data_IF_540098200012
#
_entry.id   IF_540098200012
#
_cell.length_a   1.000
_cell.length_b   1.000
_cell.length_c   1.000
_cell.angle_alpha   90.00
_cell.angle_beta   90.00
_cell.angle_gamma   90.00
#
_symmetry.space_group_name_H-M   'P 1'
#
loop_
_entity.id
_entity.type
_entity.pdbx_description
1 polymer ?
#
# COMPACT_ATOMS: atom_id res chain seq x y z
N UNK A 1 25.52 35.72 3.68
CA UNK A 1 26.57 34.86 2.85
C UNK A 1 27.20 34.10 3.17
N UNK A 2 26.52 32.84 2.86
CA UNK A 2 26.10 32.28 2.02
C UNK A 2 27.45 31.79 1.15
N UNK A 3 27.92 30.55 1.33
CA UNK A 3 27.20 29.29 0.60
C UNK A 3 27.11 27.55 1.13
N UNK A 4 25.75 27.26 1.45
CA UNK A 4 25.50 25.83 1.82
C UNK A 4 26.66 25.82 0.82
N UNK A 5 27.65 24.29 1.15
CA UNK A 5 28.09 23.74 0.26
C UNK A 5 27.75 22.55 0.69
N UNK A 6 25.90 22.30 -0.03
CA UNK A 6 25.12 21.11 -0.36
C UNK A 6 26.13 19.82 -0.65
N UNK A 7 26.26 19.02 0.40
CA UNK A 7 26.94 17.50 0.19
C UNK A 7 25.76 16.97 -0.88
N UNK A 8 26.26 17.54 -2.30
CA UNK A 8 25.48 16.46 -3.30
C UNK A 8 26.57 15.53 -3.30
N UNK A 9 26.06 14.08 -2.55
CA UNK A 9 26.34 13.26 -2.18
C UNK A 9 25.36 12.70 -3.80
N UNK A 10 26.13 12.49 -4.68
CA UNK A 10 25.86 11.93 -5.66
C UNK A 10 25.96 10.34 -5.48
N UNK A 11 24.92 9.90 -4.97
CA UNK A 11 24.79 8.28 -4.97
C UNK A 11 24.53 7.87 -6.30
N UNK A 12 25.57 6.72 -6.14
CA UNK A 12 25.49 5.68 -7.64
C UNK A 12 24.49 4.77 -7.39
N UNK A 13 23.52 4.77 -8.53
CA UNK A 13 22.72 3.18 -8.37
C UNK A 13 23.31 2.19 -8.88
N UNK A 14 22.91 1.10 -8.49
CA UNK A 14 23.42 0.08 -9.28
C UNK A 14 21.75 -0.82 -9.56
N UNK A 15 21.53 -1.55 -10.80
CA UNK A 15 20.78 -2.56 -11.29
C UNK A 15 21.63 -3.62 -11.66
N UNK A 16 20.84 -4.87 -11.37
CA UNK A 16 21.32 -5.93 -12.28
C UNK A 16 20.70 -7.43 -12.25
N UNK A 17 19.95 -7.08 -13.90
CA UNK A 17 18.87 -8.21 -14.59
C UNK A 17 19.57 -9.02 -15.41
N UNK A 18 18.44 -10.31 -14.83
CA UNK A 18 18.91 -11.40 -15.74
C UNK A 18 17.77 -11.08 -16.72
N UNK A 19 18.16 -10.93 -18.18
CA UNK A 19 17.34 -10.61 -19.84
C UNK A 19 17.59 -11.64 -19.92
N UNK A 20 15.87 -12.20 -20.27
CA UNK A 20 16.01 -13.46 -21.29
C UNK A 20 16.03 -12.47 -22.53
N UNK A 21 16.51 -13.29 -23.26
CA UNK A 21 16.61 -12.67 -25.05
C UNK A 21 15.73 -14.16 -25.60
N UNK A 22 14.92 -13.58 -27.13
CA UNK A 22 14.49 -14.18 -28.08
C UNK A 22 15.21 -15.01 -28.60
N UNK A 23 15.07 -16.77 -28.33
CA UNK A 23 15.72 -17.34 -29.42
C UNK A 23 14.77 -18.02 -30.04
N UNK A 24 15.32 -18.37 -31.13
CA UNK A 24 14.56 -19.06 -32.59
C UNK A 24 14.06 -20.62 -31.86
N UNK A 25 14.67 -20.95 -31.23
CA UNK A 25 14.72 -22.47 -30.56
C UNK A 25 13.94 -22.34 -29.49
N UNK A 26 12.82 -22.26 -29.17
CA UNK A 26 12.20 -22.91 -28.01
C UNK A 26 12.56 -23.57 -26.81
N UNK A 27 13.15 -24.00 -26.81
CA UNK A 27 14.09 -25.04 -25.81
C UNK A 27 15.40 -24.21 -25.38
N UNK A 28 15.80 -23.58 -26.03
CA UNK A 28 17.19 -23.10 -25.64
C UNK A 28 16.91 -21.63 -25.34
N UNK A 29 17.01 -21.26 -23.78
CA UNK A 29 17.07 -19.61 -23.21
C UNK A 29 18.19 -19.28 -22.97
N UNK A 30 17.92 -18.08 -24.54
CA UNK A 30 19.57 -17.30 -24.01
C UNK A 30 19.16 -16.54 -23.33
N UNK A 31 20.25 -15.71 -22.43
CA UNK A 31 20.17 -14.95 -21.04
C UNK A 31 21.47 -14.10 -20.87
N UNK A 32 21.24 -13.37 -20.79
CA UNK A 32 22.73 -12.73 -20.10
C UNK A 32 21.99 -11.88 -18.87
N UNK A 33 23.10 -11.33 -18.25
CA UNK A 33 23.38 -10.85 -17.16
C UNK A 33 23.72 -9.01 -17.33
N UNK A 34 22.81 -8.04 -17.18
CA UNK A 34 23.32 -7.05 -17.00
C UNK A 34 23.50 -6.40 -15.91
N UNK A 35 24.46 -5.82 -15.35
CA UNK A 35 24.80 -4.84 -14.23
C UNK A 35 24.82 -3.45 -14.41
N UNK A 36 23.97 -2.86 -14.50
CA UNK A 36 24.53 -0.90 -14.42
C UNK A 36 24.95 -0.28 -13.43
N UNK A 37 25.27 0.78 -13.66
CA UNK A 37 26.21 1.89 -12.37
C UNK A 37 25.19 3.01 -13.03
N UNK A 38 24.80 3.68 -12.44
CA UNK A 38 23.96 4.72 -12.51
C UNK A 38 24.40 6.02 -12.41
N UNK A 39 25.04 6.92 -12.94
CA UNK A 39 25.29 8.32 -12.41
C UNK A 39 24.27 9.28 -12.86
N UNK A 40 24.17 10.38 -12.04
CA UNK A 40 23.10 11.25 -12.60
C UNK A 40 23.47 11.65 -14.56
N UNK A 41 24.49 12.14 -14.70
CA UNK A 41 24.39 12.04 -15.96
C UNK A 41 25.40 10.79 -16.97
N UNK A 42 25.61 10.14 -16.98
CA UNK A 42 26.45 9.03 -16.94
C UNK A 42 25.79 7.63 -17.11
N UNK A 43 26.09 6.70 -17.33
CA UNK A 43 26.14 5.04 -16.59
C UNK A 43 27.12 4.11 -17.56
N UNK A 44 27.62 2.94 -16.69
CA UNK A 44 28.34 1.77 -16.94
C UNK A 44 27.53 0.84 -17.17
N UNK A 45 27.32 -0.48 -18.35
CA UNK A 45 27.09 -1.32 -18.36
C UNK A 45 28.03 -2.37 -18.36
N UNK A 46 28.32 -3.54 -17.68
CA UNK A 46 28.51 -4.41 -17.27
C UNK A 46 27.55 -6.04 -17.76
N UNK A 47 27.91 -6.72 -18.52
CA UNK A 47 27.33 -7.59 -19.61
C UNK A 47 27.99 -8.93 -19.31
N UNK A 48 27.36 -10.19 -18.79
CA UNK A 48 28.15 -11.89 -19.11
C UNK A 48 26.69 -12.73 -19.63
N UNK A 49 26.92 -13.66 -20.58
CA UNK A 49 26.38 -14.66 -20.83
C UNK A 49 26.48 -15.58 -20.15
N UNK A 50 27.91 -15.53 -19.46
CA UNK A 50 28.60 -16.50 -18.67
C UNK A 50 29.75 -17.30 -18.90
N UNK A 51 30.63 -17.06 -19.97
CA UNK A 51 31.33 -17.82 -21.22
C UNK A 51 32.01 -16.29 -21.60
N UNK A 52 31.15 -15.58 -22.13
CA UNK A 52 31.71 -13.81 -22.38
C UNK A 52 31.52 -12.75 -21.52
N UNK A 53 32.07 -11.68 -22.04
CA UNK A 53 31.34 -10.40 -21.56
C UNK A 53 32.13 -9.34 -22.34
N UNK A 54 30.88 -8.26 -21.91
CA UNK A 54 31.08 -6.91 -22.90
C UNK A 54 30.79 -6.03 -21.75
N UNK A 55 31.60 -4.71 -21.85
CA UNK A 55 31.09 -3.38 -20.98
C UNK A 55 30.93 -2.54 -22.06
N UNK A 56 29.97 -1.45 -21.48
CA UNK A 56 30.02 0.14 -22.13
C UNK A 56 30.45 1.01 -21.10
N UNK A 57 30.65 2.42 -21.46
CA UNK A 57 30.83 2.97 -20.93
C UNK A 57 30.42 4.21 -21.80
N UNK A 58 29.04 4.51 -21.08
CA UNK A 58 28.04 5.90 -21.87
C UNK A 58 28.66 7.46 -21.15
N UNK A 59 29.74 7.60 -21.59
CA UNK A 59 30.18 8.92 -21.58
C UNK A 59 29.06 10.29 -21.20
N UNK A 60 29.30 11.03 -20.00
CA UNK A 60 28.44 12.19 -20.05
C UNK A 60 28.02 12.55 -21.53
N UNK A 61 28.96 13.41 -22.44
CA UNK A 61 28.97 13.27 -23.52
C UNK A 61 27.89 12.43 -24.61
N UNK A 62 28.14 11.10 -25.11
CA UNK A 62 27.34 10.90 -25.88
C UNK A 62 26.18 10.28 -24.73
N UNK A 63 25.81 10.64 -23.27
CA UNK A 63 24.77 10.72 -23.05
C UNK A 63 23.86 12.12 -23.18
N UNK A 64 24.57 12.45 -23.38
CA UNK A 64 23.74 13.89 -23.52
C UNK A 64 23.61 14.31 -25.04
N UNK A 65 24.27 13.79 -26.22
CA UNK A 65 23.68 13.86 -27.32
C UNK A 65 22.64 12.60 -27.94
N UNK A 66 22.56 11.61 -26.68
CA UNK A 66 21.77 10.70 -27.16
C UNK A 66 20.21 11.01 -26.64
N UNK A 67 20.09 11.90 -25.42
CA UNK A 67 19.11 12.52 -25.05
C UNK A 67 18.42 13.37 -25.91
N UNK A 68 19.28 14.72 -26.47
CA UNK A 68 19.34 15.36 -27.12
C UNK A 68 18.20 14.36 -28.13
N UNK A 69 18.23 13.78 -28.95
CA UNK A 69 18.42 12.98 -30.52
C UNK A 69 16.60 12.19 -29.56
N UNK A 70 16.13 11.95 -28.79
CA UNK A 70 15.22 12.08 -28.01
C UNK A 70 14.26 12.68 -27.51
N UNK A 71 14.85 14.35 -27.57
CA UNK A 71 14.33 15.62 -27.08
C UNK A 71 13.54 15.31 -25.29
N UNK A 72 14.65 14.17 -24.96
CA UNK A 72 14.70 14.44 -23.40
C UNK A 72 15.68 15.05 -22.80
N UNK A 73 15.59 15.72 -21.39
CA UNK A 73 16.22 15.80 -20.57
C UNK A 73 17.27 14.47 -20.10
N UNK A 74 18.10 14.83 -19.91
CA UNK A 74 19.82 14.02 -19.12
C UNK A 74 19.14 13.03 -18.54
N UNK A 75 18.30 13.37 -17.21
CA UNK A 75 17.97 12.99 -15.99
C UNK A 75 16.99 11.89 -16.86
N UNK A 76 15.90 12.40 -17.14
CA UNK A 76 14.63 11.39 -17.63
C UNK A 76 15.31 10.45 -18.87
N UNK A 77 16.56 10.56 -19.64
CA UNK A 77 16.91 9.48 -19.99
C UNK A 77 17.44 8.23 -19.97
N UNK A 78 18.42 8.47 -18.49
CA UNK A 78 19.17 7.87 -17.81
C UNK A 78 18.08 6.99 -16.66
N UNK A 79 16.91 8.05 -16.21
CA UNK A 79 15.63 7.25 -16.03
C UNK A 79 15.22 5.89 -16.19
N UNK A 80 14.84 6.42 -17.63
CA UNK A 80 14.00 5.34 -18.79
C UNK A 80 15.16 4.59 -18.63
N UNK A 81 16.43 4.85 -19.16
CA UNK A 81 17.58 3.21 -18.79
C UNK A 81 16.95 2.54 -17.47
N UNK A 82 17.40 2.86 -16.41
CA UNK A 82 17.58 2.40 -15.25
C UNK A 82 16.13 1.42 -14.82
N UNK A 83 15.15 2.43 -15.58
CA UNK A 83 13.55 1.38 -15.22
C UNK A 83 13.67 0.20 -16.38
N UNK A 84 14.18 0.66 -17.47
CA UNK A 84 13.93 -0.83 -18.38
C UNK A 84 15.89 -2.00 -18.60
N UNK A 85 16.40 -1.47 -17.65
CA UNK A 85 17.46 -2.71 -17.48
C UNK A 85 17.44 -2.69 -15.74
N UNK A 86 16.30 -2.08 -15.31
CA UNK A 86 16.31 -2.27 -13.26
C UNK A 86 15.64 -3.95 -13.52
N UNK A 87 14.22 -3.71 -14.50
CA UNK A 87 13.35 -4.67 -14.75
C UNK A 87 13.04 -4.57 -16.12
N UNK A 88 12.98 -6.25 -16.53
CA UNK A 88 12.46 -6.78 -18.09
C UNK A 88 11.20 -6.21 -18.19
N UNK A 89 10.74 -5.11 -19.07
CA UNK A 89 9.15 -4.41 -18.88
C UNK A 89 8.38 -5.61 -19.74
N UNK A 90 7.38 -5.91 -19.70
CA UNK A 90 6.33 -6.59 -20.12
C UNK A 90 6.07 -6.00 -21.55
N UNK A 91 5.97 -6.49 -22.68
CA UNK A 91 5.57 -5.79 -24.09
C UNK A 91 7.22 -5.16 -24.64
N UNK A 92 7.64 -4.97 -23.95
CA UNK A 92 8.91 -4.74 -24.79
C UNK A 92 10.09 -5.51 -25.39
N UNK A 93 10.41 -5.42 -26.31
CA UNK A 93 10.96 -6.39 -27.00
C UNK A 93 12.78 -6.25 -26.67
N UNK A 94 13.58 -6.88 -26.11
CA UNK A 94 14.87 -7.28 -26.12
C UNK A 94 15.93 -7.67 -27.13
N UNK A 95 16.83 -7.31 -27.46
CA UNK A 95 18.07 -7.91 -28.15
C UNK A 95 19.40 -7.56 -27.61
N UNK A 96 20.14 -8.74 -28.25
CA UNK A 96 21.52 -8.38 -27.78
C UNK A 96 22.29 -9.06 -28.97
N UNK A 97 22.20 -8.65 -29.90
CA UNK A 97 23.02 -8.36 -31.92
C UNK A 97 24.18 -8.31 -31.24
N UNK A 98 25.27 -9.22 -32.31
CA UNK A 98 26.24 -9.32 -32.72
C UNK A 98 26.23 -7.96 -33.66
N UNK A 99 26.92 -7.12 -33.22
CA UNK A 99 27.46 -5.78 -34.07
C UNK A 99 28.95 -6.02 -34.58
N UNK A 100 29.50 -7.31 -34.23
CA UNK A 100 30.59 -7.35 -35.46
C UNK A 100 32.14 -6.58 -34.45
N UNK A 101 33.19 -7.46 -34.97
CA UNK A 101 34.50 -7.22 -33.92
C UNK A 101 34.19 -7.90 -32.76
N UNK A 102 33.25 -8.89 -32.27
CA UNK A 102 33.21 -9.04 -30.62
C UNK A 102 32.15 -8.21 -30.44
N UNK A 103 31.96 -6.80 -30.69
CA UNK A 103 30.87 -6.16 -30.18
C UNK A 103 29.69 -6.66 -30.10
N UNK A 104 28.91 -6.44 -28.79
CA UNK A 104 27.30 -6.19 -28.65
C UNK A 104 26.44 -5.44 -28.86
N UNK A 105 24.99 -5.54 -29.38
CA UNK A 105 24.39 -4.42 -29.36
C UNK A 105 23.31 -4.44 -28.37
N UNK A 106 23.43 -3.96 -27.12
CA UNK A 106 21.73 -3.92 -26.11
C UNK A 106 20.70 -3.07 -27.07
N UNK A 107 19.54 -3.76 -27.28
CA UNK A 107 18.75 -2.69 -27.99
C UNK A 107 17.46 -3.60 -26.55
N UNK A 108 16.43 -2.36 -26.72
CA UNK A 108 14.60 -2.89 -26.49
C UNK A 108 14.37 -1.62 -27.28
N UNK A 109 12.69 -2.15 -27.01
CA UNK A 109 11.60 -1.18 -27.68
C UNK A 109 11.06 -0.46 -26.72
N UNK A 110 10.69 0.25 -26.59
CA UNK A 110 9.43 1.27 -25.75
C UNK A 110 8.05 1.81 -26.21
N UNK A 111 7.21 2.40 -26.24
CA UNK A 111 6.26 3.22 -26.55
C UNK A 111 6.33 4.90 -25.72
N UNK A 112 6.32 5.44 -27.06
CA UNK A 112 6.25 7.09 -26.49
C UNK A 112 5.13 7.73 -27.66
N UNK A 113 4.18 8.04 -26.89
CA UNK A 113 3.15 9.14 -27.94
C UNK A 113 2.63 8.27 -28.92
N UNK A 114 2.64 7.12 -28.60
CA UNK A 114 1.49 5.75 -29.68
C UNK A 114 2.56 5.67 -30.70
N UNK A 115 4.06 5.97 -30.83
CA UNK A 115 5.12 5.68 -31.61
C UNK A 115 5.95 4.52 -30.82
N UNK A 116 6.18 3.41 -31.18
CA UNK A 116 6.92 2.45 -31.11
C UNK A 116 8.87 2.66 -31.76
N UNK A 117 9.61 3.35 -30.16
CA UNK A 117 10.60 3.61 -30.27
C UNK A 117 11.95 2.24 -30.27
N UNK A 118 13.32 2.56 -30.54
CA UNK A 118 14.37 1.30 -29.99
C UNK A 118 15.26 2.14 -29.45
N UNK A 119 15.33 1.93 -28.12
CA UNK A 119 16.61 2.57 -27.61
C UNK A 119 18.02 1.44 -28.31
N UNK A 120 18.97 1.65 -28.29
CA UNK A 120 20.45 0.65 -29.34
C UNK A 120 21.26 1.70 -28.33
N UNK A 121 21.98 0.53 -27.29
CA UNK A 121 23.78 0.58 -27.30
C UNK A 121 25.06 -0.33 -27.99
N UNK A 122 26.37 0.07 -28.21
CA UNK A 122 26.76 -1.09 -28.18
C UNK A 122 27.60 -1.04 -27.10
N UNK A 123 28.62 -2.09 -27.21
CA UNK A 123 29.15 -2.83 -25.85
C UNK A 123 30.17 -3.51 -26.62
N UNK A 124 31.64 -3.20 -25.91
CA UNK A 124 32.55 -3.28 -26.38
C UNK A 124 33.19 -4.65 -26.04
N UNK A 125 33.64 -5.72 -26.30
CA UNK A 125 34.41 -7.11 -25.97
C UNK A 125 35.28 -6.61 -24.52
N UNK A 126 34.71 -7.26 -23.22
CA UNK A 126 35.75 -6.91 -21.98
C UNK A 126 36.91 -7.47 -22.19
N UNK A 127 38.43 -6.57 -21.84
CA UNK A 127 39.27 -7.53 -21.52
C UNK A 127 39.56 -7.96 -20.88
N UNK A 128 38.98 -8.38 -19.87
CA UNK A 128 39.00 -9.72 -19.12
C UNK A 128 37.39 -10.00 -18.64
N UNK A 129 37.12 -11.00 -19.29
CA UNK A 129 35.86 -11.35 -19.51
C UNK A 129 35.47 -12.25 -17.86
N UNK A 130 36.50 -13.20 -17.32
CA UNK A 130 36.42 -13.50 -16.34
C UNK A 130 36.42 -12.86 -14.96
N UNK A 131 36.98 -11.60 -14.85
CA UNK A 131 36.72 -10.80 -13.81
C UNK A 131 35.35 -9.91 -13.95
N UNK A 132 35.26 -9.37 -15.22
CA UNK A 132 33.59 -9.27 -15.05
C UNK A 132 32.65 -9.71 -14.46
N UNK A 133 32.65 -11.39 -15.14
CA UNK A 133 31.71 -11.75 -14.78
C UNK A 133 32.12 -12.28 -13.19
N UNK A 134 33.04 -12.42 -12.59
CA UNK A 134 32.67 -12.58 -11.12
C UNK A 134 32.61 -11.42 -10.45
N UNK A 135 33.10 -10.04 -11.42
CA UNK A 135 32.14 -8.67 -10.35
C UNK A 135 30.67 -8.51 -10.43
N UNK A 136 30.23 -9.39 -11.59
CA UNK A 136 28.86 -9.48 -11.22
C UNK A 136 27.83 -10.25 -10.10
N UNK A 137 28.67 -11.73 -10.40
CA UNK A 137 28.55 -12.93 -9.21
C UNK A 137 28.72 -12.33 -8.10
N UNK A 138 29.89 -11.40 -8.16
CA UNK A 138 29.91 -10.87 -6.40
C UNK A 138 28.95 -9.62 -6.04
N UNK A 139 28.77 -9.13 -6.91
CA UNK A 139 27.41 -8.63 -6.69
C UNK A 139 26.37 -8.70 -6.03
N UNK A 140 26.01 -10.14 -7.26
CA UNK A 140 24.67 -10.55 -6.69
C UNK A 140 24.61 -11.18 -5.70
N UNK A 141 25.67 -11.88 -5.03
CA UNK A 141 26.04 -12.28 -3.51
C UNK A 141 25.97 -11.56 -2.66
N UNK A 142 26.73 -10.22 -2.49
CA UNK A 142 26.07 -9.34 -1.49
C UNK A 142 25.05 -8.52 -1.64
N UNK A 143 24.16 -8.18 -2.65
CA UNK A 143 22.98 -7.86 -2.72
C UNK A 143 22.23 -9.32 -1.89
N UNK A 144 22.03 -10.55 -2.19
CA UNK A 144 21.26 -11.36 -1.72
C UNK A 144 21.43 -11.78 -0.15
N UNK A 145 22.49 -11.23 0.18
CA UNK A 145 23.25 -11.48 1.66
C UNK A 145 22.89 -10.29 2.49
N UNK A 146 22.88 -9.36 1.81
CA UNK A 146 22.02 -7.93 2.69
C UNK A 146 20.31 -8.11 2.41
N UNK A 147 20.02 -8.96 1.16
CA UNK A 147 18.72 -8.62 1.03
C UNK A 147 18.20 -9.78 2.24
N UNK A 148 18.68 -11.06 2.43
CA UNK A 148 18.42 -11.87 3.26
C UNK A 148 18.08 -11.29 5.11
N UNK A 149 19.39 -11.00 5.11
CA UNK A 149 19.58 -10.06 6.90
C UNK A 149 18.23 -8.80 6.81
N UNK A 150 17.93 -8.51 5.83
CA UNK A 150 16.77 -7.48 5.87
C UNK A 150 15.69 -8.42 5.76
N UNK A 151 15.36 -9.08 5.29
CA UNK A 151 14.30 -9.70 5.09
C UNK A 151 14.02 -10.40 6.71
N UNK A 152 15.09 -11.29 6.98
CA UNK A 152 14.94 -11.78 8.41
C UNK A 152 14.65 -10.27 9.79
N UNK A 153 15.43 -9.45 9.81
CA UNK A 153 15.03 -7.97 10.27
C UNK A 153 13.50 -7.61 10.43
N UNK A 154 13.51 -7.77 8.97
CA UNK A 154 11.66 -6.87 8.57
C UNK A 154 10.75 -7.99 9.35
N UNK A 155 11.24 -8.87 8.72
CA UNK A 155 9.76 -10.38 9.52
C UNK A 155 10.10 -10.38 11.10
N UNK A 156 10.96 -10.04 11.74
CA UNK A 156 10.74 -10.11 13.31
C UNK A 156 9.94 -8.77 13.59
N UNK A 157 10.74 -7.69 12.80
CA UNK A 157 9.92 -6.13 13.55
C UNK A 157 8.23 -6.37 12.88
N UNK A 158 7.67 -7.50 11.78
CA UNK A 158 6.64 -7.73 11.61
C UNK A 158 5.71 -8.26 12.74
N UNK A 159 6.70 -9.68 12.68
CA UNK A 159 5.75 -10.16 14.32
C UNK A 159 5.80 -9.22 15.69
N UNK A 160 6.74 -8.67 15.72
CA UNK A 160 6.40 -7.87 16.85
C UNK A 160 5.16 -6.86 17.18
N UNK A 161 4.51 -6.47 15.91
CA UNK A 161 3.75 -5.24 15.77
C UNK A 161 2.93 -5.92 15.93
N UNK A 162 2.72 -7.29 15.14
CA UNK A 162 1.38 -8.07 15.46
C UNK A 162 1.10 -8.50 16.64
N UNK A 163 1.94 -9.10 17.58
CA UNK A 163 1.58 -9.36 18.78
C UNK A 163 1.62 -8.17 19.78
N UNK A 164 1.89 -6.72 19.58
CA UNK A 164 1.70 -5.65 19.98
C UNK A 164 -0.11 -5.32 19.94
N UNK A 165 -0.35 -5.34 18.54
CA UNK A 165 -1.74 -5.51 18.10
C UNK A 165 -2.25 -5.45 18.68
N UNK A 166 -2.43 -7.21 18.77
CA UNK A 166 -3.18 -7.77 19.54
C UNK A 166 -3.32 -8.20 20.92
N UNK A 167 -2.70 -7.39 21.80
CA UNK A 167 -2.34 -7.21 22.81
C UNK A 167 -2.84 -5.37 23.15
N UNK A 168 -3.05 -4.78 22.33
CA UNK A 168 -4.02 -3.58 22.68
C UNK A 168 -5.39 -3.77 21.73
N UNK A 169 -5.95 -4.95 21.01
CA UNK A 169 -6.86 -4.93 20.74
C UNK A 169 -7.99 -5.64 21.96
N UNK A 170 -7.22 -6.64 22.39
CA UNK A 170 -7.31 -7.31 23.40
C UNK A 170 -7.74 -6.58 24.87
N UNK A 171 -6.78 -5.69 24.95
CA UNK A 171 -7.22 -4.39 26.31
C UNK A 171 -8.18 -3.46 25.83
N UNK A 172 -8.80 -3.11 24.51
CA UNK A 172 -9.54 -2.23 24.07
C UNK A 172 -11.01 -2.88 24.25
N UNK A 173 -10.66 -4.05 23.95
CA UNK A 173 -12.10 -4.98 24.10
C UNK A 173 -12.77 -5.24 25.55
N UNK A 174 -11.89 -5.02 26.57
CA UNK A 174 -11.54 -5.71 27.79
C UNK A 174 -12.09 -3.94 28.13
N UNK A 175 -11.84 -2.72 27.88
CA UNK A 175 -12.08 -1.74 28.78
C UNK A 175 -13.45 -1.00 27.66
N UNK A 176 -13.89 -1.75 26.75
CA UNK A 176 -15.17 -1.52 26.13
C UNK A 176 -16.62 -2.56 27.06
N UNK A 177 -15.85 -3.57 27.49
CA UNK A 177 -16.63 -4.36 28.52
C UNK A 177 -16.95 -3.62 29.87
N UNK A 178 -16.04 -2.85 30.43
CA UNK A 178 -15.31 -2.26 31.63
C UNK A 178 -16.46 -1.00 31.53
N UNK A 179 -16.09 -0.30 30.55
CA UNK A 179 -16.92 0.71 30.66
C UNK A 179 -18.56 0.16 30.19
N UNK A 180 -19.24 -0.63 29.56
CA UNK A 180 -20.68 -0.89 29.63
C UNK A 180 -21.04 -1.02 31.31
N UNK A 181 -20.63 -2.11 31.45
CA UNK A 181 -20.38 -2.58 32.99
C UNK A 181 -20.63 -1.66 34.04
N UNK A 182 -19.29 0.04 33.49
CA UNK A 182 -19.66 1.13 34.59
C UNK A 182 -20.97 1.73 34.33
N UNK A 183 -21.35 1.89 33.28
CA UNK A 183 -22.52 2.71 32.38
C UNK A 183 -23.61 1.91 33.05
N UNK A 184 -23.75 0.57 32.85
CA UNK A 184 -24.98 0.74 33.52
C UNK A 184 -25.45 0.60 34.98
N UNK A 185 -24.52 0.15 35.84
CA UNK A 185 -24.22 0.50 37.38
C UNK A 185 -24.56 1.99 37.54
N UNK A 186 -24.02 2.82 36.77
CA UNK A 186 -24.47 4.22 37.00
C UNK A 186 -25.83 4.71 36.44
N UNK A 187 -26.26 4.36 35.73
CA UNK A 187 -28.20 4.16 35.50
C UNK A 187 -28.60 3.67 35.83
N UNK A 188 -28.26 2.45 36.25
CA UNK A 188 -29.29 2.09 37.40
C UNK A 188 -29.11 2.39 38.71
N UNK A 189 -28.26 3.33 39.20
CA UNK A 189 -28.47 4.17 40.73
C UNK A 189 -29.24 5.24 40.21
N UNK A 190 -28.90 5.96 39.21
CA UNK A 190 -29.68 6.95 39.11
C UNK A 190 -31.07 7.21 38.85
N UNK A 191 -31.27 6.05 38.12
CA UNK A 191 -32.85 5.49 37.91
C UNK A 191 -33.25 5.45 39.08
N UNK A 192 -32.79 4.66 40.39
CA UNK A 192 -33.06 3.96 41.77
C UNK A 192 -33.59 5.95 42.46
N UNK A 193 -32.60 6.59 42.29
CA UNK A 193 -32.59 7.91 42.68
C UNK A 193 -33.99 8.76 42.45
N UNK A 194 -33.89 8.70 40.58
CA UNK A 194 -35.15 9.51 40.24
C UNK A 194 -36.48 8.43 40.71
N UNK A 195 -36.41 7.38 40.63
CA UNK A 195 -37.93 6.83 41.56
C UNK A 195 -37.75 7.28 42.84
N UNK A 196 -36.78 7.23 43.59
CA UNK A 196 -36.86 7.91 45.22
C UNK A 196 -37.61 9.22 45.27
N UNK A 197 -37.17 10.26 44.33
CA UNK A 197 -37.76 11.48 44.45
C UNK A 197 -38.91 11.79 43.54
N UNK A 198 -39.34 10.71 42.69
CA UNK A 198 -40.91 10.93 41.88
C UNK A 198 -41.87 10.19 42.97
N UNK A 199 -41.50 9.29 43.90
CA UNK A 199 -42.07 8.72 45.27
C UNK A 199 -42.36 10.28 46.12
N UNK A 200 -41.38 10.26 46.58
CA UNK A 200 -41.50 11.61 47.61
C UNK A 200 -42.31 12.67 47.20
N UNK A 201 -42.15 13.07 45.77
CA UNK A 201 -42.95 14.17 45.19
C UNK A 201 -44.49 13.68 45.14
N UNK A 202 -44.58 12.46 44.95
CA UNK A 202 -46.05 11.92 44.74
C UNK A 202 -46.75 11.78 46.59
N UNK A 203 -45.67 11.23 47.51
CA UNK A 203 -46.30 11.24 48.83
C UNK A 203 -46.58 12.75 49.22
N UNK A 204 -45.68 14.06 48.81
CA UNK A 204 -45.98 14.97 49.30
C UNK A 204 -47.40 16.02 48.55
N UNK A 205 -47.95 15.79 47.25
CA UNK A 205 -48.98 16.00 46.70
C UNK A 205 -49.98 15.52 47.41
N UNK A 206 -50.21 14.25 47.92
CA UNK A 206 -51.08 13.43 48.63
C UNK A 206 -51.43 14.21 49.97
N UNK A 207 -49.69 14.21 50.50
CA UNK A 207 -50.74 15.20 51.80
C UNK A 207 -50.88 16.49 51.31
N UNK A 208 -50.75 17.47 50.28
CA UNK A 208 -51.05 18.60 50.35
C UNK A 208 -53.21 18.57 49.78
N UNK A 209 -53.05 17.52 49.01
CA UNK A 209 -54.47 16.63 48.95
C UNK A 209 -55.24 16.70 50.05
N UNK A 210 -54.73 15.87 50.78
CA UNK A 210 -55.44 15.44 52.22
C UNK A 210 -55.52 16.77 52.52
N UNK A 211 -54.72 17.57 53.27
CA UNK A 211 -54.93 18.55 53.64
C UNK A 211 -55.77 20.07 53.17
N UNK A 212 -56.00 19.69 51.94
CA UNK A 212 -56.67 20.25 50.81
C UNK A 212 -58.37 19.92 51.27
N UNK A 213 -58.42 18.48 51.56
CA UNK A 213 -59.76 17.82 51.74
C UNK A 213 -60.52 18.48 52.94
N UNK A 214 -59.52 18.39 53.95
CA UNK A 214 -59.91 18.78 55.46
C UNK A 214 -60.48 20.62 55.38
N UNK A 215 -60.50 20.68 54.05
CA UNK A 215 -61.14 21.97 54.07
C UNK A 215 -61.73 22.21 52.74
N UNK A 216 -63.11 21.98 52.79
CA UNK A 216 -63.93 22.29 51.20
C UNK A 216 -65.48 22.48 52.26
N UNK A 217 -65.55 23.63 52.85
CA UNK A 217 -66.63 24.59 52.92
C UNK A 217 -66.63 26.12 52.38
N UNK A 218 -66.98 26.32 51.45
CA UNK A 218 -68.09 27.68 50.81
C UNK A 218 -66.71 27.86 49.42
N UNK A 219 -67.05 27.80 48.27
CA UNK A 219 -67.50 29.25 47.20
C UNK A 219 -67.01 30.32 47.41
N UNK A 220 -66.80 31.19 46.31
CA UNK A 220 -67.05 31.75 44.93
C UNK A 220 -65.49 32.20 44.57
N UNK A 221 -65.10 33.00 43.67
CA UNK A 221 -65.51 33.71 42.73
C UNK A 221 -64.70 33.96 41.40
N UNK A 222 -64.98 34.35 39.79
CA UNK A 222 -64.31 34.54 38.90
C UNK A 222 -63.83 35.38 38.80
N UNK A 223 -62.81 35.61 37.89
CA UNK A 223 -62.56 36.63 37.02
C UNK A 223 -60.70 37.09 37.22
N UNK A 224 -60.25 36.90 35.75
CA UNK A 224 -59.40 37.58 35.10
C UNK A 224 -57.60 38.78 35.55
N UNK A 225 -57.03 38.16 35.35
CA UNK A 225 -55.51 38.96 34.57
C UNK A 225 -54.55 38.31 35.15
N UNK A 226 -53.07 38.33 33.92
CA UNK A 226 -52.00 38.47 34.57
C UNK A 226 -51.34 37.66 33.52
N UNK A 227 -51.60 36.82 32.48
CA UNK A 227 -50.59 35.81 31.74
C UNK A 227 -49.27 36.33 31.63
N UNK A 228 -48.08 36.00 32.54
CA UNK A 228 -46.93 36.41 31.57
C UNK A 228 -46.47 35.14 31.02
N UNK A 229 -46.30 35.24 29.88
CA UNK A 229 -46.28 33.79 29.17
C UNK A 229 -44.54 34.36 28.99
N UNK A 230 -43.79 33.07 29.51
CA UNK A 230 -42.30 32.95 29.08
C UNK A 230 -42.37 31.90 27.80
N UNK A 231 -42.12 32.15 26.56
CA UNK A 231 -42.08 31.71 25.32
C UNK A 231 -40.79 31.61 24.98
N UNK A 232 -40.35 30.03 25.35
CA UNK A 232 -39.06 29.62 25.13
C UNK A 232 -39.03 28.18 23.89
N UNK A 233 -39.31 29.26 22.51
CA UNK A 233 -38.83 29.28 21.06
C UNK A 233 -38.65 27.40 21.28
N UNK A 234 -39.34 26.34 20.69
CA UNK A 234 -39.52 25.38 19.97
C UNK A 234 -39.03 25.74 18.38
N UNK A 235 -37.44 25.67 17.69
CA UNK A 235 -36.81 25.50 16.58
C UNK A 235 -35.91 24.33 16.70
N UNK A 236 -36.82 23.01 16.90
CA UNK A 236 -35.66 21.84 16.85
C UNK A 236 -36.73 21.29 15.14
N UNK A 237 -35.77 22.19 13.93
CA UNK A 237 -36.22 21.17 13.02
C UNK A 237 -35.73 19.75 12.58
N UNK A 238 -36.70 18.62 12.92
CA UNK A 238 -36.12 17.62 12.24
C UNK A 238 -36.01 17.31 11.01
N UNK A 239 -34.79 17.47 10.56
CA UNK A 239 -33.86 16.70 8.85
C UNK A 239 -33.60 16.01 9.46
N UNK A 240 -33.41 14.75 9.30
CA UNK A 240 -32.95 13.67 8.76
C UNK A 240 -31.47 13.19 9.25
N UNK A 241 -31.41 12.08 9.90
CA UNK A 241 -30.25 11.08 9.26
C UNK A 241 -30.38 9.97 10.10
N UNK A 242 -31.08 8.79 9.82
CA UNK A 242 -30.38 7.38 9.58
C UNK A 242 -30.79 6.90 8.50
N UNK A 243 -29.97 5.85 8.04
CA UNK A 243 -29.30 4.85 9.15
C UNK A 243 -27.67 4.52 8.25
N UNK A 244 -26.99 4.08 9.50
CA UNK A 244 -25.90 3.47 9.41
C UNK A 244 -26.18 2.70 7.86
N UNK A 245 -25.22 2.47 6.76
CA UNK A 245 -25.08 0.97 6.07
C UNK A 245 -23.41 1.49 5.91
N UNK A 246 -22.35 0.81 6.87
CA UNK A 246 -21.38 0.41 7.17
C UNK A 246 -21.28 -1.05 6.68
N UNK A 247 -20.99 -1.25 5.67
CA UNK A 247 -20.42 -2.69 4.67
C UNK A 247 -19.06 -3.49 5.78
N UNK A 248 -19.33 -3.97 6.92
CA UNK A 248 -18.59 -4.28 7.71
C UNK A 248 -18.20 -5.97 6.33
N UNK A 249 -16.39 -5.91 5.68
CA UNK A 249 -16.41 -6.96 4.79
C UNK A 249 -16.74 -8.61 5.53
N UNK A 250 -17.03 -8.91 4.46
CA UNK A 250 -17.13 -10.62 4.59
C UNK A 250 -15.45 -10.97 4.37
N UNK A 251 -15.33 -11.79 5.25
CA UNK A 251 -13.94 -12.54 5.16
C UNK A 251 -14.52 -14.00 4.43
N UNK A 252 -14.38 -14.22 3.59
CA UNK A 252 -14.37 -15.78 3.21
C UNK A 252 -12.67 -16.53 3.88
N UNK A 253 -12.98 -17.09 4.87
CA UNK A 253 -12.18 -18.07 5.64
C UNK A 253 -11.41 -19.00 4.41
N UNK A 254 -10.06 -19.13 4.45
CA UNK A 254 -9.63 -20.88 3.99
C UNK A 254 -10.06 -21.83 4.77
N UNK A 255 -10.96 -23.18 4.47
CA UNK A 255 -11.18 -24.24 4.73
C UNK A 255 -11.28 -25.11 4.18
N UNK A 256 -9.86 -26.02 3.49
CA UNK A 256 -9.71 -26.99 2.70
C UNK A 256 -10.23 -28.13 3.76
N UNK A 257 -10.91 -29.16 3.18
CA UNK A 257 -11.24 -30.59 3.45
C UNK A 257 -11.93 -31.28 2.24
N UNK A 258 -11.41 -32.26 2.42
CA UNK A 258 -11.61 -33.81 1.24
C UNK A 258 -12.70 -34.32 1.35
N UNK A 259 -12.55 -35.11 0.21
CA UNK A 259 -13.40 -36.32 -0.05
C UNK A 259 -14.70 -36.61 -0.22
N UNK A 260 -15.63 -37.08 -1.33
CA UNK A 260 -15.82 -38.50 -1.43
C UNK A 260 -16.82 -38.33 -2.51
N UNK A 261 -16.89 -39.44 -3.58
CA UNK A 261 -17.99 -40.35 -4.25
C UNK A 261 -18.88 -39.86 -4.88
N UNK A 262 -18.65 -40.01 -6.13
CA UNK A 262 -19.33 -40.88 -7.17
C UNK A 262 -20.69 -40.99 -7.20
N UNK A 263 -21.24 -40.45 -8.72
CA UNK A 263 -22.17 -41.38 -9.08
C UNK A 263 -22.42 -40.98 -10.39
N UNK A 264 -22.65 -42.29 -11.08
CA UNK A 264 -22.54 -42.45 -12.95
C UNK A 264 -23.92 -42.20 -13.37
N UNK A 265 -24.40 -41.01 -14.37
CA UNK A 265 -25.17 -42.04 -15.68
C UNK A 265 -25.04 -41.10 -16.99
N UNK A 266 -24.38 -41.56 -17.86
CA UNK A 266 -24.96 -41.93 -19.16
C UNK A 266 -25.80 -40.99 -19.85
N UNK A 267 -25.53 -40.77 -21.52
CA UNK A 267 -25.99 -41.08 -22.61
C UNK A 267 -26.74 -39.88 -23.02
N UNK A 268 -26.23 -39.36 -24.02
CA UNK A 268 -26.85 -40.20 -25.62
C UNK A 268 -26.19 -39.37 -26.62
N UNK A 269 -25.94 -40.30 -27.78
CA UNK A 269 -25.67 -40.36 -28.95
C UNK A 269 -26.59 -39.86 -30.09
N UNK A 270 -26.45 -38.99 -31.24
CA UNK A 270 -27.10 -38.93 -32.39
C UNK A 270 -26.08 -37.77 -33.41
N UNK A 271 -25.67 -37.52 -34.56
CA UNK A 271 -25.51 -38.75 -35.35
C UNK A 271 -24.12 -38.70 -36.45
#
# INVERSE_FOLDING_TARGET
>A
MEEDAAVSSSFTRHTCLKLDLPVEDPKAKDAVFVKATWFPSRFDLAISDGLDAWTCHASEAEVRLRAEQWDLPVAEYIALAEHYLGFQQPGSKYGFEDAGNGQRRLSWTFEKQGTTLEWRWKCQPSPNNKQTTAGILDFLMDANIRLSEEVVRKTQSNQKLKSEAEKCLLQSERFSNEKVEFESAVYTKFVAILNSKKAKLRELRDRIAKKGTAGKASKEDDSTDGTESFDEGSDDEIVKAEPAEETVGDLPGSSEAAASSGLRTRKRTRK
#
